data_IF_984670787447
#
_entry.id   IF_984670787447
#
_cell.length_a   1.000
_cell.length_b   1.000
_cell.length_c   1.000
_cell.angle_alpha   90.00
_cell.angle_beta   90.00
_cell.angle_gamma   90.00
#
_symmetry.space_group_name_H-M   'P 1'
#
loop_
_entity.id
_entity.type
_entity.pdbx_description
1 polymer ?
#
# COMPACT_ATOMS: atom_id res chain seq x y z
N UNK A 1 12.80 -9.46 -23.25
CA UNK A 1 11.05 -9.76 -22.73
C UNK A 1 11.55 -9.38 -20.89
N UNK A 2 11.06 -8.34 -20.25
CA UNK A 2 10.71 -7.91 -19.25
C UNK A 2 9.61 -8.71 -18.92
N UNK A 3 9.10 -9.40 -17.37
CA UNK A 3 8.54 -10.38 -17.17
C UNK A 3 7.44 -9.46 -15.99
N UNK A 4 6.22 -8.46 -16.02
CA UNK A 4 5.68 -7.65 -15.12
C UNK A 4 5.08 -9.15 -14.51
N UNK A 5 4.77 -9.61 -13.17
CA UNK A 5 3.62 -10.30 -12.34
C UNK A 5 3.35 -9.82 -11.08
N UNK A 6 1.82 -10.25 -11.10
CA UNK A 6 1.09 -9.00 -10.30
C UNK A 6 0.49 -10.83 -9.58
N UNK A 7 0.66 -11.28 -8.36
CA UNK A 7 0.50 -12.14 -7.53
C UNK A 7 0.76 -13.45 -7.81
N UNK A 8 2.00 -13.77 -8.76
CA UNK A 8 1.98 -14.70 -9.59
C UNK A 8 1.80 -14.65 -10.91
N UNK A 9 0.94 -13.73 -11.00
CA UNK A 9 -0.09 -13.92 -12.78
C UNK A 9 0.84 -13.22 -13.25
N UNK A 10 1.41 -13.19 -14.87
CA UNK A 10 1.82 -12.77 -15.73
C UNK A 10 0.83 -11.66 -16.20
N UNK A 11 1.34 -10.37 -16.25
CA UNK A 11 0.83 -9.12 -16.67
C UNK A 11 1.22 -9.02 -18.19
N UNK A 12 0.28 -9.55 -19.37
CA UNK A 12 0.60 -9.15 -20.57
C UNK A 12 1.21 -8.04 -21.49
N UNK A 13 1.47 -8.46 -21.99
CA UNK A 13 2.89 -6.81 -22.28
C UNK A 13 2.13 -6.03 -23.60
N UNK A 14 1.04 -6.46 -24.01
CA UNK A 14 0.45 -5.61 -25.15
C UNK A 14 -0.15 -4.29 -25.11
N UNK A 15 -0.45 -3.43 -23.79
CA UNK A 15 -0.84 -2.68 -23.51
C UNK A 15 0.55 -1.46 -23.21
N UNK A 16 2.13 -1.81 -23.69
CA UNK A 16 3.03 -0.71 -23.26
C UNK A 16 2.95 -0.06 -24.41
N UNK A 17 2.46 1.20 -23.83
CA UNK A 17 3.12 2.55 -24.57
C UNK A 17 4.68 2.54 -24.17
N UNK A 18 5.47 3.01 -24.97
CA UNK A 18 7.01 2.35 -24.91
C UNK A 18 8.12 3.22 -23.65
N UNK A 19 7.58 3.98 -23.07
CA UNK A 19 7.74 4.69 -21.78
C UNK A 19 7.35 4.81 -20.58
N UNK A 20 6.35 4.38 -20.28
CA UNK A 20 6.15 3.38 -18.67
C UNK A 20 4.80 3.06 -18.69
N UNK A 21 4.75 2.52 -17.33
CA UNK A 21 3.93 1.41 -16.83
C UNK A 21 3.22 1.28 -15.46
N UNK A 22 2.11 1.61 -15.35
CA UNK A 22 1.68 2.28 -13.99
C UNK A 22 0.59 1.10 -13.48
N UNK A 23 0.83 0.10 -12.73
CA UNK A 23 -0.32 -0.81 -12.01
C UNK A 23 -1.45 0.57 -10.99
N UNK A 24 -2.03 0.43 -11.41
CA UNK A 24 -3.38 1.08 -10.08
C UNK A 24 -4.12 -0.07 -9.44
N UNK A 25 -3.97 -0.23 -8.23
CA UNK A 25 -4.40 -0.74 -7.87
C UNK A 25 -5.97 -0.69 -7.38
N UNK A 26 -7.12 -1.40 -8.24
CA UNK A 26 -8.89 -1.10 -7.64
C UNK A 26 -8.99 -1.53 -6.95
N UNK A 27 -7.92 -1.94 -5.85
CA UNK A 27 -8.71 -2.72 -4.21
C UNK A 27 -8.13 -1.27 -3.56
N UNK A 28 -7.73 -0.13 -3.67
CA UNK A 28 -8.30 1.09 -2.89
C UNK A 28 -9.75 1.03 -2.45
N UNK A 29 -10.22 0.22 -1.47
CA UNK A 29 -11.34 -0.03 -0.88
C UNK A 29 -11.45 1.92 -0.28
N UNK A 30 -12.09 2.70 -0.32
CA UNK A 30 -11.79 3.97 0.24
C UNK A 30 -12.55 3.88 1.82
N UNK A 31 -11.93 2.76 2.35
CA UNK A 31 -11.54 2.52 3.39
C UNK A 31 -10.96 1.18 4.31
N UNK A 32 -10.03 1.57 5.06
CA UNK A 32 -9.05 0.86 5.80
C UNK A 32 -9.39 -0.15 6.36
N UNK A 33 -10.63 -0.42 7.00
CA UNK A 33 -10.97 -1.41 7.49
C UNK A 33 -12.09 -2.16 7.08
N UNK A 34 -12.52 -3.22 7.42
CA UNK A 34 -13.82 -4.34 7.36
C UNK A 34 -13.88 -4.89 8.28
N UNK A 35 -15.14 -5.24 8.30
CA UNK A 35 -15.54 -6.35 9.80
C UNK A 35 -15.37 -7.63 9.13
N UNK A 36 -14.72 -8.38 9.66
CA UNK A 36 -14.45 -9.95 9.22
C UNK A 36 -15.30 -10.87 9.54
N UNK A 37 -16.59 -10.51 10.12
CA UNK A 37 -17.87 -11.39 10.58
C UNK A 37 -18.67 -10.70 9.12
N UNK A 38 -19.19 -9.62 8.90
CA UNK A 38 -20.05 -9.12 7.94
C UNK A 38 -19.47 -9.18 6.67
N UNK A 39 -17.99 -8.86 6.69
CA UNK A 39 -17.55 -7.68 5.58
C UNK A 39 -17.85 -6.36 5.09
N UNK A 40 -19.05 -6.00 6.04
CA UNK A 40 -19.23 -4.43 6.03
C UNK A 40 -17.78 -3.63 6.04
N UNK A 41 -18.05 -2.51 5.24
CA UNK A 41 -16.62 -1.68 5.03
C UNK A 41 -16.80 -0.62 6.40
N UNK A 42 -16.08 -0.23 7.13
CA UNK A 42 -16.08 0.01 8.37
C UNK A 42 -15.20 1.75 8.69
N UNK A 43 -15.38 2.60 9.18
CA UNK A 43 -14.97 4.20 9.33
C UNK A 43 -14.59 3.77 10.96
N UNK A 44 -13.36 4.48 11.15
CA UNK A 44 -13.02 4.24 12.67
C UNK A 44 -13.72 6.25 12.67
N UNK A 45 -14.57 6.59 14.11
CA UNK A 45 -15.29 7.35 14.42
C UNK A 45 -14.83 7.49 15.80
N UNK A 46 -14.69 8.53 16.52
CA UNK A 46 -14.54 8.96 17.59
C UNK A 46 -15.55 8.10 18.65
N UNK A 47 -16.51 7.53 18.87
CA UNK A 47 -17.27 6.27 19.37
C UNK A 47 -16.89 5.25 18.75
N UNK A 48 -16.36 4.44 18.09
CA UNK A 48 -15.74 3.06 18.24
C UNK A 48 -15.27 3.10 16.43
N UNK A 49 -15.88 1.54 15.91
CA UNK A 49 -15.73 1.17 14.44
C UNK A 49 -17.47 1.47 13.73
N UNK A 50 -17.40 2.03 12.99
CA UNK A 50 -18.97 1.70 12.15
C UNK A 50 -19.11 0.93 10.82
N UNK A 51 -19.88 0.63 10.69
CA UNK A 51 -20.43 0.76 8.90
C UNK A 51 -20.88 2.12 8.54
N UNK A 52 -20.90 1.95 6.78
CA UNK A 52 -20.89 2.92 6.30
C UNK A 52 -22.56 4.04 6.87
N UNK A 53 -23.59 2.55 7.40
CA UNK A 53 -24.44 3.61 8.07
C UNK A 53 -24.50 4.12 9.17
N UNK A 54 -23.18 3.85 9.82
CA UNK A 54 -23.21 4.64 11.12
C UNK A 54 -24.04 3.49 12.60
N UNK A 55 -24.09 2.53 12.33
CA UNK A 55 -24.28 1.07 12.76
C UNK A 55 -22.75 0.43 13.46
N UNK A 56 -22.35 0.58 14.58
CA UNK A 56 -21.77 -0.47 14.94
C UNK A 56 -22.20 -1.33 15.30
N UNK A 57 -23.56 -1.88 15.53
CA UNK A 57 -23.77 -3.56 15.71
C UNK A 57 -23.69 -4.05 14.76
N UNK A 58 -22.73 -5.60 14.94
CA UNK A 58 -22.96 -6.22 13.39
C UNK A 58 -23.74 -7.32 13.57
N UNK A 59 -24.59 -7.50 12.23
CA UNK A 59 -25.96 -8.25 12.00
C UNK A 59 -25.62 -9.73 12.30
N UNK A 60 -24.29 -9.72 12.07
CA UNK A 60 -23.39 -11.18 12.03
C UNK A 60 -22.73 -11.71 12.94
N UNK A 61 -22.62 -11.16 13.92
CA UNK A 61 -21.96 -11.19 15.11
C UNK A 61 -22.38 -12.32 16.02
N UNK A 62 -21.31 -13.44 15.88
CA UNK A 62 -22.02 -14.73 17.00
C UNK A 62 -20.76 -14.50 18.34
N UNK A 63 -21.25 -15.12 19.23
CA UNK A 63 -20.39 -15.04 19.90
C UNK A 63 -19.77 -15.66 20.48
N UNK A 64 -19.95 -17.35 19.70
CA UNK A 64 -19.26 -18.32 19.48
C UNK A 64 -18.09 -17.82 18.77
N UNK A 65 -17.57 -17.13 17.98
CA UNK A 65 -16.74 -16.64 17.14
C UNK A 65 -15.45 -15.63 18.08
N UNK A 66 -16.53 -14.72 19.11
CA UNK A 66 -15.90 -13.92 20.08
C UNK A 66 -15.08 -14.06 21.05
N UNK A 67 -13.16 -14.04 20.81
CA UNK A 67 -12.68 -14.35 21.90
C UNK A 67 -12.39 -13.40 23.46
N UNK A 68 -13.32 -12.46 23.18
CA UNK A 68 -14.08 -11.47 24.75
C UNK A 68 -15.33 -11.61 25.04
N UNK A 69 -15.99 -12.65 24.67
CA UNK A 69 -17.19 -13.46 24.87
C UNK A 69 -17.25 -13.91 26.03
N UNK A 70 -17.48 -13.79 27.11
CA UNK A 70 -17.53 -14.24 29.01
C UNK A 70 -18.35 -15.22 28.98
N UNK A 71 -20.09 -15.33 27.39
CA UNK A 71 -20.21 -16.79 27.30
C UNK A 71 -21.62 -16.41 28.58
N UNK A 72 -21.52 -15.68 29.22
CA UNK A 72 -23.27 -15.84 30.47
C UNK A 72 -23.30 -13.98 30.77
N UNK A 73 -22.67 -13.58 30.06
CA UNK A 73 -22.77 -11.48 30.44
C UNK A 73 -22.60 -10.77 29.26
N UNK A 74 -22.78 -11.20 27.82
CA UNK A 74 -22.26 -10.93 26.23
C UNK A 74 -23.19 -10.35 25.45
N UNK A 75 -23.35 -9.68 24.59
CA UNK A 75 -24.14 -9.61 23.70
C UNK A 75 -24.75 -10.75 23.03
N UNK A 76 -25.91 -10.90 22.47
CA UNK A 76 -26.48 -11.65 21.60
C UNK A 76 -25.80 -11.55 19.96
N UNK A 77 -26.31 -13.07 19.62
CA UNK A 77 -25.79 -13.03 18.23
C UNK A 77 -26.82 -11.98 17.50
N UNK A 78 -25.90 -10.77 16.50
CA UNK A 78 -26.61 -9.67 15.71
C UNK A 78 -26.63 -8.75 16.49
N UNK A 79 -26.02 -8.80 18.16
CA UNK A 79 -26.13 -7.60 18.81
C UNK A 79 -25.19 -6.68 19.04
N UNK A 80 -23.39 -7.65 18.89
CA UNK A 80 -22.24 -7.57 18.96
C UNK A 80 -21.71 -6.46 18.09
N UNK A 81 -20.29 -6.20 18.65
CA UNK A 81 -19.89 -4.87 17.57
C UNK A 81 -19.31 -6.03 16.41
N UNK A 82 -18.83 -4.69 15.47
CA UNK A 82 -18.29 -5.24 14.30
C UNK A 82 -16.89 -5.70 14.42
N UNK A 83 -16.57 -6.67 14.21
CA UNK A 83 -14.89 -7.39 14.57
C UNK A 83 -14.32 -6.29 12.95
N UNK A 84 -13.25 -5.00 13.47
CA UNK A 84 -12.80 -4.42 12.38
C UNK A 84 -11.46 -5.18 12.25
N UNK A 85 -10.93 -5.40 11.00
CA UNK A 85 -9.76 -5.71 10.26
C UNK A 85 -9.14 -4.84 9.30
N UNK A 86 -7.71 -5.03 8.79
CA UNK A 86 -7.27 -3.67 8.09
C UNK A 86 -7.37 -4.68 6.51
N UNK A 87 -8.18 -4.02 6.09
CA UNK A 87 -8.11 -4.43 4.17
C UNK A 87 -6.73 -4.59 3.83
N UNK A 88 -6.53 -5.51 3.35
CA UNK A 88 -4.54 -5.37 2.89
C UNK A 88 -4.67 -4.53 1.36
N UNK A 89 -3.71 -4.08 1.35
CA UNK A 89 -3.03 -3.23 0.01
C UNK A 89 -3.93 -2.09 0.22
N UNK A 90 -4.98 -2.03 1.37
CA UNK A 90 -6.17 -0.42 1.08
C UNK A 90 -5.00 0.92 1.53
N UNK A 91 -3.93 0.39 1.70
CA UNK A 91 -2.56 1.31 1.76
C UNK A 91 -2.10 1.64 0.78
N UNK A 92 -2.00 1.20 -0.54
CA UNK A 92 -1.24 1.00 -1.83
C UNK A 92 -2.32 1.60 -2.63
N UNK A 93 -1.93 2.95 -3.18
CA UNK A 93 -2.91 3.68 -4.59
C UNK A 93 -2.48 3.36 -5.60
N UNK A 94 -0.92 2.99 -5.96
CA UNK A 94 -0.49 2.81 -7.40
C UNK A 94 0.96 2.10 -7.12
N UNK A 95 1.39 1.27 -8.34
CA UNK A 95 2.98 0.97 -8.32
C UNK A 95 3.42 1.63 -9.94
N UNK A 96 4.37 1.93 -10.31
CA UNK A 96 4.77 2.42 -11.57
C UNK A 96 6.52 2.31 -11.85
N UNK A 97 6.41 1.35 -13.03
CA UNK A 97 7.73 1.99 -13.45
C UNK A 97 7.89 2.54 -14.71
N UNK A 98 8.54 3.55 -15.13
CA UNK A 98 9.53 4.23 -15.76
C UNK A 98 10.04 4.07 -16.35
N UNK A 99 10.70 4.07 -18.04
CA UNK A 99 11.84 3.71 -18.50
C UNK A 99 11.99 5.19 -19.11
N UNK A 100 13.11 5.84 -19.08
CA UNK A 100 13.89 6.99 -19.84
C UNK A 100 15.12 6.18 -20.62
N UNK A 101 14.92 5.79 -22.23
CA UNK A 101 15.90 5.52 -22.56
C UNK A 101 17.40 7.25 -22.93
N UNK A 102 17.09 8.09 -22.80
CA UNK A 102 17.49 9.49 -23.32
C UNK A 102 18.57 9.06 -21.83
N UNK A 103 18.26 9.10 -21.00
CA UNK A 103 19.16 9.30 -19.26
C UNK A 103 19.46 7.48 -19.32
N UNK A 104 19.55 6.45 -20.13
CA UNK A 104 19.61 5.54 -19.72
C UNK A 104 18.93 4.78 -18.48
N UNK A 105 17.84 5.13 -17.80
CA UNK A 105 17.20 5.32 -16.62
C UNK A 105 15.92 3.90 -16.44
N UNK A 106 15.66 3.37 -15.29
CA UNK A 106 14.34 3.09 -15.12
C UNK A 106 14.45 3.14 -13.49
N UNK A 107 13.12 4.19 -13.42
CA UNK A 107 12.47 4.46 -12.11
C UNK A 107 11.17 3.59 -11.72
N UNK A 108 11.44 2.75 -10.73
CA UNK A 108 9.79 2.28 -9.70
C UNK A 108 9.53 2.97 -8.73
N UNK A 109 8.43 3.66 -8.62
CA UNK A 109 7.28 3.90 -7.67
C UNK A 109 6.77 3.38 -6.68
N UNK A 110 6.15 3.32 -6.23
CA UNK A 110 5.06 2.82 -5.25
C UNK A 110 4.22 3.94 -4.11
N UNK A 111 3.22 4.41 -4.70
CA UNK A 111 2.49 4.96 -3.92
C UNK A 111 1.30 5.09 -2.98
N UNK A 112 1.51 5.36 -1.61
CA UNK A 112 0.94 4.74 -0.66
C UNK A 112 -0.04 5.48 0.59
N UNK A 113 -1.11 6.40 -0.59
CA UNK A 113 -2.49 6.87 0.24
C UNK A 113 -2.06 8.37 0.33
N UNK A 114 -1.02 8.65 0.49
CA UNK A 114 -0.51 9.81 1.45
C UNK A 114 0.19 11.31 0.19
N UNK A 115 -0.67 11.94 -0.17
CA UNK A 115 -0.25 13.14 -0.85
C UNK A 115 1.69 13.27 -0.89
N UNK A 116 2.29 12.55 0.02
CA UNK A 116 3.56 13.14 0.09
C UNK A 116 4.23 11.82 0.07
N UNK A 117 3.48 10.45 -0.13
CA UNK A 117 3.91 9.15 0.27
C UNK A 117 4.58 8.15 -1.29
N UNK A 118 5.18 8.40 -1.60
CA UNK A 118 5.75 7.45 -3.04
C UNK A 118 7.26 6.99 -2.65
N UNK A 119 7.39 6.04 -2.42
CA UNK A 119 8.66 5.00 -2.48
C UNK A 119 9.10 4.79 -4.04
N UNK A 120 10.33 5.79 -4.38
CA UNK A 120 10.75 5.54 -4.91
C UNK A 120 11.83 5.42 -5.36
N UNK A 121 12.46 4.45 -6.27
CA UNK A 121 13.55 4.28 -6.33
C UNK A 121 14.47 4.55 -7.73
N UNK A 122 15.30 4.71 -8.68
CA UNK A 122 15.92 4.58 -9.89
C UNK A 122 17.25 4.24 -10.20
N UNK A 123 17.71 3.35 -11.38
CA UNK A 123 18.45 2.76 -12.02
C UNK A 123 18.82 3.24 -12.67
N UNK A 124 20.23 4.23 -12.83
CA UNK A 124 21.11 4.97 -14.47
C UNK A 124 22.11 4.21 -14.68
N UNK A 125 22.49 4.05 -15.84
CA UNK A 125 23.50 4.28 -16.02
C UNK A 125 24.65 5.09 -16.18
N UNK A 126 25.42 5.27 -15.43
CA UNK A 126 26.98 6.30 -15.50
C UNK A 126 27.58 6.37 -17.00
N UNK A 127 27.45 7.15 -18.00
CA UNK A 127 27.97 7.72 -19.17
C UNK A 127 29.29 6.91 -19.17
N UNK A 128 29.87 6.27 -20.32
CA UNK A 128 30.69 5.65 -20.33
C UNK A 128 32.12 6.97 -20.77
N UNK A 129 31.70 7.97 -20.26
CA UNK A 129 32.64 9.48 -20.74
C UNK A 129 33.13 9.70 -19.23
N UNK A 130 32.27 9.01 -18.45
CA UNK A 130 32.57 10.14 -16.73
C UNK A 130 33.80 9.57 -16.43
N UNK A 131 34.41 10.73 -16.10
CA UNK A 131 35.66 10.67 -15.28
C UNK A 131 35.73 9.43 -13.96
N UNK A 132 34.44 8.80 -13.13
CA UNK A 132 34.48 8.27 -12.81
C UNK A 132 33.18 7.20 -12.88
N UNK A 133 33.79 5.60 -12.43
CA UNK A 133 32.32 4.68 -12.12
C UNK A 133 31.40 4.56 -13.53
N UNK A 134 32.40 5.52 -15.03
CA UNK A 134 31.85 5.03 -16.21
C UNK A 134 30.74 3.27 -16.92
N UNK A 135 30.24 3.41 -17.05
CA UNK A 135 29.53 2.55 -17.79
C UNK A 135 28.91 1.27 -16.48
N UNK A 136 28.75 1.68 -15.35
CA UNK A 136 28.74 1.27 -14.05
C UNK A 136 27.31 1.71 -14.12
N UNK A 137 25.77 1.18 -12.79
CA UNK A 137 24.84 1.40 -12.63
C UNK A 137 24.66 2.12 -11.43
N UNK A 138 24.42 3.21 -10.99
CA UNK A 138 23.99 3.65 -10.04
C UNK A 138 22.37 3.23 -9.58
N UNK A 139 22.57 3.03 -8.39
CA UNK A 139 20.57 3.05 -7.50
C UNK A 139 20.80 4.15 -6.65
N UNK A 140 19.66 5.04 -6.98
CA UNK A 140 18.98 6.00 -6.30
C UNK A 140 18.45 5.32 -5.20
N UNK A 141 17.87 5.10 -3.86
CA UNK A 141 17.40 4.96 -3.28
C UNK A 141 16.60 6.08 -2.46
N UNK A 142 15.01 6.32 -2.31
CA UNK A 142 14.80 7.64 -1.18
C UNK A 142 15.70 7.39 0.43
N UNK A 143 16.31 8.22 0.90
CA UNK A 143 17.13 8.02 1.99
C UNK A 143 16.52 9.17 2.61
N UNK A 144 16.52 9.25 4.13
CA UNK A 144 15.54 10.21 4.81
C UNK A 144 16.72 11.47 4.88
N UNK A 145 15.99 12.46 4.55
CA UNK A 145 16.81 14.03 4.72
C UNK A 145 17.18 14.35 3.49
N UNK A 146 16.87 13.35 2.36
CA UNK A 146 17.04 14.09 1.04
C UNK A 146 15.80 15.36 0.14
N UNK A 147 16.09 16.01 -0.41
CA UNK A 147 14.79 16.74 -1.26
C UNK A 147 13.90 16.15 -2.29
N UNK A 148 13.35 15.10 -1.67
CA UNK A 148 12.09 14.42 -2.68
C UNK A 148 10.52 14.79 -1.64
N UNK A 149 9.28 15.08 -2.40
CA UNK A 149 8.14 15.44 -1.39
C UNK A 149 7.71 14.17 -0.58
N UNK A 150 8.62 13.92 0.02
CA UNK A 150 8.34 13.65 1.00
C UNK A 150 8.40 13.91 2.38
N UNK A 151 7.03 13.67 3.51
CA UNK A 151 7.36 13.53 4.80
C UNK A 151 8.75 12.84 5.76
N UNK A 152 8.69 13.31 6.58
CA UNK A 152 9.86 12.74 7.29
C UNK A 152 9.81 11.25 7.70
N UNK A 153 10.54 10.66 7.47
CA UNK A 153 10.34 9.21 7.92
C UNK A 153 10.87 8.65 9.10
N UNK A 154 10.26 8.19 10.01
CA UNK A 154 10.63 7.49 11.01
C UNK A 154 11.53 6.42 11.20
N UNK A 155 12.53 6.66 11.55
CA UNK A 155 13.37 4.94 11.64
C UNK A 155 12.83 4.49 12.68
N UNK A 156 12.59 2.72 12.40
CA UNK A 156 12.37 2.12 13.57
C UNK A 156 13.31 1.29 13.97
N UNK A 157 14.15 1.04 13.17
CA UNK A 157 15.53 0.23 12.64
C UNK A 157 16.17 -0.04 11.91
N UNK A 158 17.62 -0.20 12.02
CA UNK A 158 18.33 0.09 10.16
C UNK A 158 17.46 -0.34 9.15
N UNK A 159 17.00 0.76 8.62
CA UNK A 159 16.76 0.32 7.11
C UNK A 159 14.98 -0.05 7.05
N UNK A 160 14.52 0.66 8.26
CA UNK A 160 12.94 0.23 8.23
C UNK A 160 12.20 1.75 8.72
N UNK A 161 11.50 2.27 8.52
CA UNK A 161 10.63 3.25 8.25
C UNK A 161 9.58 3.11 8.52
N UNK A 162 8.68 4.22 9.29
CA UNK A 162 7.42 4.40 9.41
C UNK A 162 6.81 5.34 8.78
N UNK A 163 6.43 5.48 7.95
CA UNK A 163 5.61 6.36 6.77
C UNK A 163 4.17 6.92 7.94
N UNK A 164 3.90 7.67 7.88
CA UNK A 164 2.81 8.64 9.12
C UNK A 164 2.32 9.65 8.36
#
# INVERSE_FOLDING_TARGET
>A
MFVLAVDGDMITTQDFDDDSTALRFENADDTAWRCTACGARLIEDGDGVADESGRVECVAYDPDDDPDHDGDTGPEAGEGPHRAERVALSWANSAAIHTDPGEDSITVTISVGDPRGALAFSVRRIPDDADTNAGRLILHTPYPGEPMPHVDLTEDHTGTYWVS
#
